data_IF_071926140910
#
_entry.id   IF_071926140910
#
_cell.length_a   1.000
_cell.length_b   1.000
_cell.length_c   1.000
_cell.angle_alpha   90.00
_cell.angle_beta   90.00
_cell.angle_gamma   90.00
#
_symmetry.space_group_name_H-M   'P 1'
#
loop_
_entity.id
_entity.type
_entity.pdbx_description
1 polymer ?
#
# COMPACT_ATOMS: atom_id res chain seq x y z
N UNK A 1 0.18 9.12 11.13
CA UNK A 1 0.58 9.30 9.74
C UNK A 1 1.35 8.07 9.97
N UNK A 2 0.83 7.62 8.81
CA UNK A 2 1.39 6.56 8.30
C UNK A 2 2.58 6.39 7.24
N UNK A 3 3.69 6.70 8.06
CA UNK A 3 4.69 7.29 7.41
C UNK A 3 5.40 6.54 6.42
N UNK A 4 4.68 5.77 4.94
CA UNK A 4 5.30 4.56 4.02
C UNK A 4 6.25 5.51 3.39
N UNK A 5 7.31 4.49 3.54
CA UNK A 5 8.46 5.20 2.62
C UNK A 5 8.75 4.45 1.20
N UNK A 6 9.44 5.24 0.00
CA UNK A 6 9.75 4.56 -1.21
C UNK A 6 11.00 3.12 -0.29
N UNK A 7 10.47 1.72 -0.59
CA UNK A 7 11.29 0.48 -0.16
C UNK A 7 10.46 0.14 0.76
N UNK A 8 9.84 0.65 1.47
CA UNK A 8 9.20 0.20 2.59
C UNK A 8 7.98 -1.51 2.02
N UNK A 9 8.15 -2.26 2.47
CA UNK A 9 7.56 -3.63 2.50
C UNK A 9 5.67 -3.61 3.13
N UNK A 10 5.12 -3.68 2.13
CA UNK A 10 3.84 -3.55 2.96
C UNK A 10 2.95 -4.60 2.26
N UNK A 11 1.76 -4.99 3.64
CA UNK A 11 1.02 -5.78 2.76
C UNK A 11 -0.61 -5.45 3.18
N UNK A 12 -1.48 -5.85 2.08
CA UNK A 12 -2.83 -5.63 1.86
C UNK A 12 -3.59 -6.32 3.63
N UNK A 13 -4.35 -5.15 4.36
CA UNK A 13 -4.94 -5.30 5.37
C UNK A 13 -5.98 -5.80 5.89
N UNK A 14 -7.11 -6.06 4.72
CA UNK A 14 -8.37 -6.54 4.12
C UNK A 14 -9.13 -5.01 4.47
N UNK A 15 -8.29 -4.07 5.09
CA UNK A 15 -9.71 -2.80 5.43
C UNK A 15 -10.32 -2.56 3.90
N UNK A 16 -9.73 -3.14 2.58
CA UNK A 16 -10.37 -2.98 1.27
C UNK A 16 -10.63 -3.81 0.63
N UNK A 17 -11.77 -4.27 -0.06
CA UNK A 17 -12.04 -5.23 -0.87
C UNK A 17 -10.92 -5.71 -1.58
N UNK A 18 -9.83 -6.81 -2.16
CA UNK A 18 -8.59 -6.75 -2.53
C UNK A 18 -8.96 -8.62 -3.40
N UNK A 19 -8.39 -8.32 -4.47
CA UNK A 19 -8.62 -9.75 -5.31
C UNK A 19 -7.79 -10.70 -4.20
N UNK A 20 -8.17 -11.98 -4.31
CA UNK A 20 -7.44 -12.77 -3.15
C UNK A 20 -5.89 -13.28 -3.92
N UNK A 21 -6.15 -12.75 -5.29
CA UNK A 21 -4.24 -12.80 -5.97
C UNK A 21 -3.42 -12.04 -5.29
N UNK A 22 -3.62 -10.91 -4.84
CA UNK A 22 -3.36 -10.21 -3.98
C UNK A 22 -3.13 -10.19 -2.25
N UNK A 23 -4.34 -10.77 -1.48
CA UNK A 23 -4.31 -11.16 -0.13
C UNK A 23 -3.10 -12.29 0.17
N UNK A 24 -2.06 -11.29 1.27
CA UNK A 24 -1.01 -12.03 1.86
C UNK A 24 -0.07 -11.49 0.97
N UNK A 25 0.19 -11.27 -0.36
CA UNK A 25 1.27 -10.54 -1.14
C UNK A 25 1.99 -9.42 -0.61
N UNK A 26 3.12 -9.13 -0.25
CA UNK A 26 3.86 -8.17 0.05
C UNK A 26 4.37 -7.35 -0.94
N UNK A 27 4.02 -5.93 -1.03
CA UNK A 27 4.27 -5.22 -1.91
C UNK A 27 5.35 -4.23 -1.63
N UNK A 28 5.99 -4.05 -2.42
CA UNK A 28 7.33 -2.85 -2.14
C UNK A 28 6.56 -1.23 -2.75
N UNK A 29 6.71 -0.41 -2.04
CA UNK A 29 6.20 1.07 -1.84
C UNK A 29 6.98 1.38 -2.74
N UNK A 30 6.95 2.02 -4.03
CA UNK A 30 7.67 2.63 -4.97
C UNK A 30 7.16 4.02 -5.24
N UNK A 31 6.58 4.75 -4.58
CA UNK A 31 6.90 6.15 -4.25
C UNK A 31 6.25 6.66 -3.22
N UNK A 32 6.26 7.91 -3.36
CA UNK A 32 5.80 9.27 -2.09
C UNK A 32 4.47 8.80 -1.85
N UNK A 33 3.93 9.00 -0.56
CA UNK A 33 2.26 8.89 -0.77
C UNK A 33 1.48 10.54 -0.88
N UNK A 34 1.19 10.25 -1.62
CA UNK A 34 -0.24 11.39 -2.26
C UNK A 34 -1.46 11.33 -1.63
N UNK A 35 -2.27 12.73 -1.26
CA UNK A 35 -3.20 12.98 -1.21
C UNK A 35 -4.09 12.70 -2.76
N UNK A 36 -4.98 12.01 -2.41
CA UNK A 36 -5.99 12.03 -3.34
C UNK A 36 -7.53 12.27 -2.63
N UNK A 37 -7.94 13.34 -3.01
CA UNK A 37 -9.14 13.93 -2.54
C UNK A 37 -9.48 13.77 -0.87
N UNK A 38 -8.27 13.60 0.02
CA UNK A 38 -8.14 13.50 1.65
C UNK A 38 -7.68 12.04 1.77
N UNK A 39 -7.75 10.97 0.89
CA UNK A 39 -7.19 9.90 1.62
C UNK A 39 -5.34 9.77 0.46
N UNK A 40 -4.67 8.92 1.61
CA UNK A 40 -3.07 9.32 1.60
C UNK A 40 -3.13 8.00 0.48
N UNK A 41 -2.59 7.87 -0.69
CA UNK A 41 -2.27 6.83 -1.29
C UNK A 41 -1.16 6.66 -1.54
N UNK A 42 -0.61 5.57 -2.03
CA UNK A 42 0.68 5.16 -2.65
C UNK A 42 0.80 4.15 -3.27
N UNK A 43 2.06 4.30 -4.78
CA UNK A 43 2.02 3.01 -5.32
C UNK A 43 2.89 2.15 -5.12
N UNK A 44 2.48 0.89 -5.82
CA UNK A 44 3.36 0.03 -5.27
C UNK A 44 4.05 -0.96 -6.01
N UNK A 45 5.06 -1.48 -6.06
CA UNK A 45 5.96 -2.39 -7.26
C UNK A 45 5.03 -3.69 -8.04
N UNK A 46 4.70 -3.88 -9.11
CA UNK A 46 3.57 -4.84 -9.35
C UNK A 46 2.26 -4.69 -9.45
N UNK A 47 1.62 -3.65 -8.75
CA UNK A 47 0.38 -3.18 -8.96
C UNK A 47 0.24 -2.00 -9.49
N UNK A 48 -0.93 -2.36 -10.27
CA UNK A 48 -1.40 -1.15 -11.48
C UNK A 48 -2.24 0.06 -10.50
N UNK A 49 -1.65 0.86 -10.10
CA UNK A 49 -2.56 2.20 -9.48
C UNK A 49 -2.08 2.90 -8.02
N UNK A 50 -2.44 3.68 -7.82
CA UNK A 50 -2.37 3.75 -6.43
C UNK A 50 -3.35 2.89 -5.56
N UNK A 51 -2.68 2.89 -4.52
CA UNK A 51 -3.32 2.18 -3.37
C UNK A 51 -3.73 2.89 -2.24
N UNK A 52 -4.83 2.93 -1.31
CA UNK A 52 -4.94 3.52 0.08
C UNK A 52 -3.70 3.17 0.81
N UNK A 53 -3.08 3.99 1.50
CA UNK A 53 -2.30 4.08 2.50
C UNK A 53 -2.66 3.30 4.00
N UNK A 54 -4.00 3.57 3.90
CA UNK A 54 -4.37 3.24 5.43
C UNK A 54 -4.64 1.64 5.42
N UNK A 55 -5.25 0.97 4.28
CA UNK A 55 -5.16 -0.38 3.83
C UNK A 55 -3.83 -0.79 3.63
N UNK A 56 -2.86 -0.36 3.83
CA UNK A 56 -1.73 -1.29 3.87
C UNK A 56 -1.19 -1.14 5.03
N UNK A 57 -0.23 -2.54 5.88
CA UNK A 57 0.23 -2.52 6.84
C UNK A 57 1.64 -2.83 6.49
N UNK A 58 2.83 -2.36 6.73
CA UNK A 58 4.05 -2.34 6.88
C UNK A 58 4.38 -3.76 7.74
N UNK A 59 4.99 -4.45 6.96
CA UNK A 59 5.77 -5.97 7.43
C UNK A 59 7.39 -5.58 7.30
N UNK A 60 7.37 -4.98 8.28
CA UNK A 60 8.64 -5.58 9.52
C UNK A 60 8.99 -6.53 9.58
N UNK A 61 10.53 -6.96 8.92
CA UNK A 61 11.00 -8.09 9.77
C UNK A 61 11.46 -7.64 10.95
#
# INVERSE_FOLDING_TARGET
>A
MSNLKIGDKVAMNDKYWVADKNRGVEFTVRSKPFDLCGTECVMLEGYRGGYAADGLTKVEE
#
